data_IF_464861523987
#
_entry.id   IF_464861523987
#
_cell.length_a   1.000
_cell.length_b   1.000
_cell.length_c   1.000
_cell.angle_alpha   90.00
_cell.angle_beta   90.00
_cell.angle_gamma   90.00
#
_symmetry.space_group_name_H-M   'P 1'
#
loop_
_entity.id
_entity.type
_entity.pdbx_description
1 polymer ?
#
# COMPACT_ATOMS: atom_id res chain seq x y z
N UNK A 1 18.17 -3.37 -7.18
CA UNK A 1 16.90 -1.98 -7.51
C UNK A 1 16.18 -1.48 -6.76
N UNK A 2 17.13 -0.27 -6.56
CA UNK A 2 16.39 0.45 -5.39
C UNK A 2 14.99 1.17 -6.02
N UNK A 3 14.05 0.03 -5.44
CA UNK A 3 12.70 0.10 -5.37
C UNK A 3 12.12 2.09 -4.69
N UNK A 4 12.40 3.03 -4.87
CA UNK A 4 11.78 4.47 -4.55
C UNK A 4 10.31 4.27 -4.27
N UNK A 5 9.65 4.02 -2.83
CA UNK A 5 8.55 3.95 -2.70
C UNK A 5 7.42 5.30 -3.81
N UNK A 6 6.86 5.02 -4.27
CA UNK A 6 5.97 6.30 -4.84
C UNK A 6 5.13 6.73 -3.49
N UNK A 7 5.14 6.04 -2.50
CA UNK A 7 3.72 6.64 -0.99
C UNK A 7 4.15 8.08 -1.19
N UNK A 8 4.72 8.92 -1.16
CA UNK A 8 5.17 10.11 -0.98
C UNK A 8 3.94 11.07 -2.22
N UNK A 9 4.28 10.35 -3.15
CA UNK A 9 3.57 11.16 -4.24
C UNK A 9 1.85 10.62 -4.43
N UNK A 10 1.69 9.20 -3.90
CA UNK A 10 0.00 8.94 -3.69
C UNK A 10 -0.65 9.47 -2.60
N UNK A 11 0.18 10.28 -1.66
CA UNK A 11 -0.43 11.04 -0.77
C UNK A 11 -1.03 12.15 -1.23
N UNK A 12 -0.56 12.57 -2.30
CA UNK A 12 -1.02 14.17 -2.83
C UNK A 12 -2.00 14.13 -3.78
N UNK A 13 -1.75 12.68 -4.97
CA UNK A 13 -2.40 12.98 -5.67
C UNK A 13 -3.85 12.28 -5.62
N UNK A 14 -4.84 13.32 -5.67
CA UNK A 14 -6.42 13.40 -5.47
C UNK A 14 -7.05 12.47 -6.10
N UNK A 15 -6.48 11.55 -7.02
CA UNK A 15 -6.99 10.18 -7.72
C UNK A 15 -7.13 9.15 -7.10
N UNK A 16 -6.11 9.22 -6.25
CA UNK A 16 -6.02 7.98 -5.06
C UNK A 16 -7.09 8.02 -4.26
N UNK A 17 -7.79 7.22 -3.61
CA UNK A 17 -9.06 7.19 -3.09
C UNK A 17 -8.92 7.28 -1.24
N UNK A 18 -9.75 8.02 -0.69
CA UNK A 18 -9.12 8.75 0.99
C UNK A 18 -8.99 7.59 1.86
N UNK A 19 -9.45 6.09 1.51
CA UNK A 19 -8.99 5.22 2.35
C UNK A 19 -7.83 4.72 2.17
N UNK A 20 -7.02 4.32 1.03
CA UNK A 20 -5.79 3.95 0.37
C UNK A 20 -4.97 5.50 0.78
N UNK A 21 -5.19 6.76 0.55
CA UNK A 21 -4.41 7.60 1.43
C UNK A 21 -3.79 7.36 3.16
N UNK A 22 -4.81 7.49 3.27
CA UNK A 22 -5.36 7.10 5.25
C UNK A 22 -4.38 5.96 4.97
N UNK A 23 -4.23 4.67 4.80
CA UNK A 23 -3.79 3.38 5.17
C UNK A 23 -2.20 3.92 4.84
N UNK A 24 -1.57 4.84 3.57
CA UNK A 24 -0.39 4.59 3.37
C UNK A 24 -0.05 5.72 4.53
N UNK A 25 -0.24 6.91 4.85
CA UNK A 25 -0.40 7.52 5.70
C UNK A 25 -0.09 7.26 7.40
N UNK A 26 -0.87 6.02 7.29
CA UNK A 26 -0.78 5.38 8.64
C UNK A 26 0.77 4.88 8.46
N UNK A 27 1.05 4.12 7.68
CA UNK A 27 2.34 2.98 7.01
C UNK A 27 3.60 3.81 7.38
N UNK A 28 3.42 5.31 7.71
CA UNK A 28 4.70 6.38 7.54
C UNK A 28 4.68 6.44 9.31
N UNK A 29 3.87 6.07 9.97
CA UNK A 29 3.75 6.64 11.14
C UNK A 29 4.02 5.87 12.31
N UNK A 30 3.78 4.40 11.87
CA UNK A 30 3.81 3.16 12.32
C UNK A 30 5.73 2.31 12.36
N UNK A 31 6.04 2.35 13.63
CA UNK A 31 7.43 1.68 14.28
C UNK A 31 7.54 0.90 13.90
N UNK A 32 6.49 -0.26 14.22
CA UNK A 32 6.78 -1.60 13.34
C UNK A 32 6.46 -1.83 11.90
N UNK A 33 7.38 -2.56 11.91
CA UNK A 33 7.65 -2.80 9.96
C UNK A 33 6.65 -3.81 9.04
N UNK A 34 5.96 -4.74 9.82
CA UNK A 34 5.32 -5.77 9.65
C UNK A 34 3.62 -4.93 9.75
N UNK A 35 3.40 -3.93 10.61
CA UNK A 35 2.02 -3.14 10.51
C UNK A 35 2.34 -2.00 9.70
N UNK A 36 3.80 -1.54 9.18
CA UNK A 36 3.91 -0.80 8.19
C UNK A 36 3.20 -1.11 7.29
N UNK A 37 4.05 -2.56 6.36
CA UNK A 37 3.38 -3.43 5.22
C UNK A 37 2.27 -3.70 5.52
N UNK A 38 1.57 -4.18 6.71
CA UNK A 38 0.06 -4.17 6.17
C UNK A 38 -0.95 -3.07 5.54
N UNK A 39 -0.46 -2.07 6.58
CA UNK A 39 -1.24 -0.56 6.20
C UNK A 39 -1.04 -0.12 4.14
N UNK A 40 0.41 -0.60 4.31
CA UNK A 40 0.53 -0.42 2.61
C UNK A 40 0.08 -1.00 1.60
N UNK A 41 -0.32 -2.64 2.13
CA UNK A 41 -0.92 -3.48 1.35
C UNK A 41 -2.43 -3.32 1.74
N UNK A 42 -3.36 -3.08 2.85
CA UNK A 42 -4.53 -2.38 2.31
C UNK A 42 -4.60 -1.15 1.61
N UNK A 43 -3.99 -0.63 1.22
CA UNK A 43 -4.07 0.45 0.21
C UNK A 43 -4.18 -0.02 -0.97
N UNK A 44 -2.89 -0.79 -1.49
CA UNK A 44 -3.10 -1.93 -2.56
C UNK A 44 -4.44 -2.52 -2.66
N UNK A 45 -4.94 -2.94 -1.57
CA UNK A 45 -6.32 -3.46 -2.24
C UNK A 45 -7.25 -2.91 -2.09
N UNK A 46 -7.22 -1.80 -2.22
CA UNK A 46 -7.94 -0.37 -1.99
C UNK A 46 -7.97 0.05 -3.92
N UNK A 47 -6.67 0.19 -4.05
CA UNK A 47 -6.30 0.61 -5.60
C UNK A 47 -7.04 -0.42 -6.84
N UNK A 48 -6.69 -1.46 -6.33
CA UNK A 48 -7.09 -2.79 -7.00
C UNK A 48 -8.08 -2.75 -7.19
N UNK A 49 -9.48 -2.82 -6.41
CA UNK A 49 -10.60 -2.65 -5.90
C UNK A 49 -11.12 -1.41 -6.41
N UNK A 50 -10.97 -0.49 -6.21
CA UNK A 50 -11.67 0.82 -6.55
C UNK A 50 -10.81 1.99 -8.02
N UNK A 51 -9.74 1.81 -8.36
CA UNK A 51 -8.59 1.80 -9.66
C UNK A 51 -9.14 1.22 -10.60
N UNK A 52 -9.32 -0.22 -10.50
CA UNK A 52 -9.12 -1.30 -11.38
C UNK A 52 -7.75 -1.43 -12.04
N UNK A 53 -6.54 -0.86 -10.94
CA UNK A 53 -5.23 -1.21 -11.14
C UNK A 53 -5.07 -3.13 -11.18
N UNK A 54 -4.37 -3.78 -11.58
CA UNK A 54 -3.79 -5.01 -11.58
C UNK A 54 -2.71 -5.58 -10.14
N UNK A 55 -2.87 -6.38 -9.26
CA UNK A 55 -2.33 -6.07 -8.30
C UNK A 55 -0.63 -6.07 -8.77
N UNK A 56 0.24 -6.32 -9.43
CA UNK A 56 1.27 -6.18 -9.58
C UNK A 56 1.56 -4.74 -9.54
N UNK A 57 0.46 -3.79 -10.14
CA UNK A 57 0.51 -2.11 -9.96
C UNK A 57 0.25 -1.77 -8.94
N UNK A 58 -0.76 -2.30 -8.18
CA UNK A 58 -0.45 -1.67 -6.83
C UNK A 58 0.32 -1.85 -5.88
N UNK A 59 1.09 -3.31 -6.09
CA UNK A 59 2.05 -3.56 -5.22
C UNK A 59 3.38 -2.72 -5.59
N UNK A 60 3.76 -2.38 -6.86
CA UNK A 60 4.85 -1.43 -6.87
C UNK A 60 4.34 -0.01 -6.31
N UNK A 61 3.27 0.52 -6.61
CA UNK A 61 2.82 1.95 -6.08
C UNK A 61 2.90 1.98 -5.08
N UNK A 62 2.87 1.07 -3.71
CA UNK A 62 2.42 1.21 -2.20
C UNK A 62 3.75 0.36 -1.63
N UNK A 63 4.46 0.03 -2.94
CA UNK A 63 6.03 -0.29 -2.06
C UNK A 63 6.12 -1.86 -1.00
N UNK A 64 5.22 -2.99 -2.03
CA UNK A 64 5.37 -4.39 -1.28
C UNK A 64 5.06 -5.23 -2.48
N UNK A 65 5.26 -6.46 -1.71
CA UNK A 65 4.46 -7.96 -2.42
C UNK A 65 3.80 -7.94 -2.84
N UNK A 66 3.47 -8.08 -3.98
CA UNK A 66 1.97 -8.52 -4.54
C UNK A 66 1.55 -9.51 -4.06
N UNK A 67 2.08 -10.44 -2.86
CA UNK A 67 1.20 -11.47 -2.34
C UNK A 67 0.82 -10.87 -1.42
N UNK A 68 1.31 -9.70 -0.47
CA UNK A 68 0.87 -8.93 0.74
C UNK A 68 -0.83 -8.60 0.73
N UNK A 69 -0.73 -7.91 -0.71
CA UNK A 69 -2.42 -7.40 -0.93
C UNK A 69 -3.07 -9.07 -1.45
N UNK A 70 -2.65 -9.82 -1.95
CA UNK A 70 -3.53 -10.50 -1.81
C UNK A 70 -3.66 -11.94 -0.67
N UNK A 71 -2.77 -11.62 -0.01
CA UNK A 71 -3.13 -12.77 1.67
C UNK A 71 -3.89 -11.19 2.16
N UNK A 72 -4.50 -11.96 2.94
CA UNK A 72 -5.57 -11.30 3.95
C UNK A 72 -4.51 -11.57 5.50
N UNK A 73 -4.24 -12.58 5.26
CA UNK A 73 -3.62 -12.77 6.78
C UNK A 73 -2.55 -12.06 7.53
N UNK A 74 -2.66 -11.45 8.55
CA UNK A 74 -1.44 -10.60 8.94
C UNK A 74 -0.04 -11.15 8.72
N UNK A 75 0.92 -10.01 8.51
CA UNK A 75 2.29 -10.30 8.53
C UNK A 75 2.86 -11.24 9.77
N UNK A 76 3.40 -12.16 9.82
CA UNK A 76 3.81 -13.11 11.16
C UNK A 76 5.00 -12.12 11.75
N UNK A 77 5.19 -11.77 13.35
CA UNK A 77 5.92 -11.06 13.90
C UNK A 77 7.56 -11.76 13.82
#
# INVERSE_FOLDING_TARGET
MNTWSLVPMLLVDPAVPEEARLALHASLLLSDACRAREARALAGRVLVQRRRLSVREAAELVGVEAGAIESRLPCAA
#
